data_IF_901109032144
#
_entry.id   IF_901109032144
#
_cell.length_a   1.000
_cell.length_b   1.000
_cell.length_c   1.000
_cell.angle_alpha   90.00
_cell.angle_beta   90.00
_cell.angle_gamma   90.00
#
_symmetry.space_group_name_H-M   'P 1'
#
loop_
_entity.id
_entity.type
_entity.pdbx_description
1 polymer ?
#
# COMPACT_ATOMS: atom_id res chain seq x y z
N UNK A 1 3.39 3.51 -13.91
CA UNK A 1 3.73 4.74 -13.68
C UNK A 1 2.77 5.81 -14.45
N UNK A 2 2.97 6.24 -15.74
CA UNK A 2 2.39 7.07 -16.96
C UNK A 2 1.28 6.68 -16.59
N UNK A 3 0.49 5.94 -16.49
CA UNK A 3 -0.93 5.41 -16.23
C UNK A 3 -1.79 5.55 -15.18
N UNK A 4 -0.90 5.83 -13.85
CA UNK A 4 -1.48 6.54 -13.28
C UNK A 4 -1.85 8.03 -12.90
N UNK A 5 -0.21 8.42 -13.70
CA UNK A 5 -0.21 10.02 -14.28
C UNK A 5 -1.70 10.29 -14.70
N UNK A 6 -2.38 9.90 -15.89
CA UNK A 6 -3.34 10.13 -16.48
C UNK A 6 -4.26 9.84 -16.01
N UNK A 7 -4.70 8.85 -14.80
CA UNK A 7 -5.75 8.57 -13.95
C UNK A 7 -5.81 10.08 -13.07
N UNK A 8 -4.61 10.60 -12.24
CA UNK A 8 -4.34 11.75 -11.68
C UNK A 8 -5.19 12.74 -11.99
N UNK A 9 -4.48 13.24 -13.62
CA UNK A 9 -4.53 14.08 -14.45
C UNK A 9 -6.13 14.24 -14.59
N UNK A 10 -6.90 13.04 -14.72
CA UNK A 10 -8.45 13.06 -15.45
C UNK A 10 -9.16 13.04 -13.66
N UNK A 11 -8.70 13.08 -12.52
CA UNK A 11 -9.51 12.87 -11.27
C UNK A 11 -9.22 14.67 -11.21
N UNK A 12 -7.94 15.06 -11.28
CA UNK A 12 -7.42 16.58 -11.05
C UNK A 12 -8.87 17.32 -11.42
N UNK A 13 -8.96 17.48 -13.03
CA UNK A 13 -9.68 17.74 -14.12
C UNK A 13 -11.27 17.47 -13.63
N UNK A 14 -11.66 16.58 -13.28
CA UNK A 14 -13.21 16.22 -12.67
C UNK A 14 -13.43 16.83 -11.13
N UNK A 15 -12.35 17.01 -10.54
CA UNK A 15 -12.84 18.10 -9.07
C UNK A 15 -13.15 19.54 -9.73
N UNK A 16 -12.38 19.93 -11.34
CA UNK A 16 -12.78 20.95 -11.30
C UNK A 16 -13.76 21.58 -12.03
N UNK A 17 -14.62 20.45 -11.86
CA UNK A 17 -15.74 20.33 -13.09
C UNK A 17 -15.20 20.25 -14.86
N UNK A 18 -14.30 20.08 -14.92
CA UNK A 18 -13.90 19.72 -16.39
C UNK A 18 -13.74 19.31 -17.04
N UNK A 19 -15.45 18.05 -17.01
CA UNK A 19 -15.33 16.52 -17.73
C UNK A 19 -15.44 16.14 -18.59
N UNK A 20 -14.71 16.81 -20.24
CA UNK A 20 -14.03 16.35 -20.75
C UNK A 20 -12.95 16.50 -21.20
N UNK A 21 -12.67 16.79 -20.67
CA UNK A 21 -10.57 16.71 -19.99
C UNK A 21 -10.52 16.02 -19.40
N UNK A 22 -11.24 15.24 -17.96
CA UNK A 22 -11.41 14.05 -17.45
C UNK A 22 -11.38 12.65 -17.94
N UNK A 23 -12.74 12.81 -18.76
CA UNK A 23 -12.64 11.98 -19.68
C UNK A 23 -11.81 11.37 -20.71
N UNK A 24 -10.87 12.52 -21.52
CA UNK A 24 -9.81 12.36 -22.30
C UNK A 24 -8.79 11.81 -21.52
N UNK A 25 -8.19 12.04 -20.17
CA UNK A 25 -7.20 11.40 -19.71
C UNK A 25 -7.54 10.04 -18.93
N UNK A 26 -8.79 10.09 -18.65
CA UNK A 26 -9.32 8.47 -18.41
C UNK A 26 -8.95 7.67 -19.71
N UNK A 27 -9.18 8.04 -20.81
CA UNK A 27 -9.36 7.02 -21.85
C UNK A 27 -8.00 6.85 -22.38
N UNK A 28 -7.05 7.60 -22.10
CA UNK A 28 -5.35 7.87 -22.37
C UNK A 28 -4.67 6.59 -21.16
N UNK A 29 -5.34 6.81 -19.91
CA UNK A 29 -4.96 5.62 -18.92
C UNK A 29 -5.71 4.66 -19.57
N UNK A 30 -7.00 4.12 -19.93
CA UNK A 30 -7.30 2.80 -20.28
C UNK A 30 -6.88 2.46 -21.58
N UNK A 31 -5.83 3.14 -22.66
CA UNK A 31 -5.08 2.58 -23.78
C UNK A 31 -3.60 2.06 -23.80
N UNK A 32 -3.46 2.80 -22.61
CA UNK A 32 -1.84 2.45 -22.23
C UNK A 32 -2.29 1.28 -21.34
N UNK A 33 -3.16 1.48 -20.67
CA UNK A 33 -3.19 0.36 -19.95
C UNK A 33 -3.49 -1.09 -20.06
N UNK A 34 -4.76 -0.87 -21.51
CA UNK A 34 -4.34 -2.29 -22.88
C UNK A 34 -3.09 -2.37 -23.09
N UNK A 35 -2.29 -1.78 -24.02
CA UNK A 35 -0.79 -2.29 -23.85
C UNK A 35 -0.44 -2.66 -22.96
N UNK A 36 -0.24 -2.07 -21.65
CA UNK A 36 0.55 -2.79 -20.97
C UNK A 36 0.30 -4.23 -20.54
N UNK A 37 -0.88 -4.29 -20.38
CA UNK A 37 -1.55 -5.70 -20.20
C UNK A 37 -1.43 -6.52 -21.31
N UNK A 38 -1.60 -6.55 -22.52
CA UNK A 38 -1.22 -7.00 -23.92
C UNK A 38 0.70 -7.09 -24.26
N UNK A 39 0.84 -6.39 -23.62
CA UNK A 39 2.60 -6.56 -23.47
C UNK A 39 3.66 -7.04 -22.98
N UNK A 40 2.93 -6.45 -21.31
CA UNK A 40 3.78 -6.95 -20.28
C UNK A 40 3.80 -7.96 -19.39
N UNK A 41 2.37 -8.88 -19.48
CA UNK A 41 1.85 -9.86 -19.05
C UNK A 41 2.17 -11.28 -19.56
N UNK A 42 3.42 -11.63 -19.14
CA UNK A 42 3.65 -13.12 -19.29
C UNK A 42 2.92 -14.41 -18.94
N UNK A 43 2.17 -14.80 -19.34
CA UNK A 43 0.83 -15.91 -19.19
C UNK A 43 1.72 -16.66 -17.95
N UNK A 44 2.84 -17.23 -18.52
CA UNK A 44 3.56 -18.53 -18.44
C UNK A 44 4.22 -18.11 -16.71
N UNK A 45 4.63 -16.92 -16.60
CA UNK A 45 5.12 -16.32 -14.54
C UNK A 45 3.91 -16.44 -14.29
N UNK A 46 2.46 -16.16 -14.60
CA UNK A 46 1.36 -14.89 -14.07
C UNK A 46 2.00 -13.85 -13.38
N UNK A 47 2.59 -13.31 -14.49
CA UNK A 47 3.41 -11.84 -13.78
C UNK A 47 3.85 -10.88 -14.81
N UNK A 48 3.55 -9.44 -14.47
CA UNK A 48 4.03 -8.49 -15.49
C UNK A 48 5.48 -8.22 -15.36
N UNK A 49 6.09 -8.14 -16.39
CA UNK A 49 7.60 -8.35 -16.99
C UNK A 49 8.02 -7.23 -17.81
N UNK A 50 9.06 -6.35 -17.01
CA UNK A 50 9.33 -5.70 -18.08
C UNK A 50 10.03 -6.38 -19.76
N UNK A 51 10.21 -5.40 -21.23
CA UNK A 51 10.69 -6.37 -22.03
C UNK A 51 11.47 -5.27 -22.82
N UNK A 52 12.83 -6.18 -23.70
CA UNK A 52 13.42 -5.24 -24.26
C UNK A 52 12.86 -5.26 -25.91
N UNK A 53 13.30 -4.37 -26.24
CA UNK A 53 12.88 -4.09 -28.17
C UNK A 53 14.02 -5.07 -28.48
N UNK A 54 13.43 -5.85 -29.64
CA UNK A 54 12.29 -5.77 -30.39
C UNK A 54 11.38 -6.79 -29.26
N UNK A 55 11.31 -7.67 -28.84
CA UNK A 55 10.35 -8.89 -27.67
C UNK A 55 10.36 -9.28 -26.51
N UNK A 56 12.01 -9.46 -26.07
CA UNK A 56 12.13 -10.34 -25.23
C UNK A 56 11.60 -9.89 -23.45
N UNK A 57 10.78 -10.81 -23.03
CA UNK A 57 10.68 -10.46 -21.68
C UNK A 57 12.50 -10.50 -20.61
N UNK A 58 12.34 -9.45 -20.11
CA UNK A 58 13.27 -9.30 -19.40
C UNK A 58 13.01 -10.31 -18.09
N UNK A 59 13.25 -11.69 -17.63
CA UNK A 59 13.43 -12.50 -16.76
C UNK A 59 12.41 -12.17 -15.53
N UNK A 60 13.63 -10.98 -14.62
CA UNK A 60 13.40 -11.18 -13.56
C UNK A 60 11.68 -10.63 -13.14
N UNK A 61 11.44 -11.41 -11.80
CA UNK A 61 10.07 -10.62 -11.16
C UNK A 61 10.55 -9.46 -10.26
N UNK A 62 9.92 -8.02 -10.24
CA UNK A 62 10.66 -7.23 -9.75
C UNK A 62 9.26 -6.58 -8.75
N UNK A 63 9.46 -5.83 -8.19
CA UNK A 63 8.55 -5.26 -7.40
C UNK A 63 7.90 -4.45 -8.29
N UNK A 64 8.23 -3.79 -9.44
CA UNK A 64 7.87 -3.31 -10.56
C UNK A 64 6.25 -3.86 -11.01
N UNK A 65 6.39 -5.15 -11.34
CA UNK A 65 5.33 -5.61 -11.56
C UNK A 65 4.12 -5.91 -11.05
N UNK A 66 3.99 -5.23 -9.69
CA UNK A 66 2.58 -5.17 -9.02
C UNK A 66 2.37 -3.41 -9.44
N UNK A 67 3.31 -2.59 -9.81
CA UNK A 67 2.40 -1.15 -10.53
C UNK A 67 1.14 -1.23 -11.12
N UNK A 68 0.79 -2.39 -12.06
CA UNK A 68 -0.69 -2.48 -12.56
C UNK A 68 -1.50 -2.49 -11.62
N UNK A 69 -1.59 -2.59 -10.59
CA UNK A 69 -2.62 -2.60 -9.14
C UNK A 69 -2.99 -1.02 -8.85
N UNK A 70 -1.29 -0.57 -8.39
CA UNK A 70 -1.89 1.10 -8.15
C UNK A 70 -2.54 1.76 -9.24
N UNK A 71 -2.36 1.82 -10.41
CA UNK A 71 -2.98 2.02 -11.50
C UNK A 71 -3.96 2.06 -11.62
N UNK A 72 -4.86 0.91 -11.10
CA UNK A 72 -5.66 0.20 -11.48
C UNK A 72 -6.11 -0.07 -13.15
N UNK A 73 -5.30 -0.39 -13.79
CA UNK A 73 -5.07 -1.52 -14.67
C UNK A 73 -5.12 -2.90 -14.44
N UNK A 74 -4.88 -3.38 -13.81
CA UNK A 74 -4.97 -5.20 -13.80
C UNK A 74 -6.19 -5.47 -13.54
N UNK A 75 -6.74 -6.52 -14.16
CA UNK A 75 -7.84 -7.22 -14.38
C UNK A 75 -8.31 -7.51 -13.26
N UNK A 76 -9.38 -8.38 -12.96
CA UNK A 76 -9.31 -9.22 -11.20
C UNK A 76 -8.92 -10.61 -11.37
N UNK A 77 -8.65 -11.11 -12.43
CA UNK A 77 -7.76 -12.72 -12.94
C UNK A 77 -6.69 -11.99 -12.61
N UNK A 78 -5.85 -11.32 -12.67
CA UNK A 78 -4.38 -10.92 -12.46
C UNK A 78 -3.95 -10.43 -11.27
N UNK A 79 -4.83 -9.87 -11.28
CA UNK A 79 -4.88 -9.36 -9.59
C UNK A 79 -5.00 -10.61 -8.47
N UNK A 80 -5.18 -11.61 -8.35
CA UNK A 80 -5.27 -13.41 -7.75
C UNK A 80 -3.83 -13.65 -8.36
N UNK A 81 -3.62 -13.45 -9.01
CA UNK A 81 -1.84 -13.82 -9.52
C UNK A 81 -0.70 -13.54 -8.81
N UNK A 82 -1.29 -11.84 -8.76
CA UNK A 82 -0.28 -11.23 -8.36
C UNK A 82 -0.14 -11.55 -6.58
N UNK A 83 -1.68 -11.45 -6.07
CA UNK A 83 -1.55 -12.04 -4.51
C UNK A 83 -1.08 -12.90 -4.01
N UNK A 84 -1.39 -14.05 -5.11
CA UNK A 84 -0.47 -15.57 -4.91
C UNK A 84 1.26 -15.23 -4.75
N UNK A 85 1.86 -14.28 -6.16
CA UNK A 85 2.86 -14.10 -5.76
C UNK A 85 3.50 -13.52 -4.15
N UNK A 86 2.70 -12.40 -4.18
CA UNK A 86 3.22 -12.12 -2.70
C UNK A 86 2.34 -12.79 -1.13
N UNK A 87 2.11 -13.48 -1.63
CA UNK A 87 1.71 -14.62 -0.52
C UNK A 87 3.32 -16.27 -0.35
N UNK A 88 3.56 -16.50 -2.04
CA UNK A 88 4.68 -16.94 -1.98
C UNK A 88 5.75 -16.78 -1.14
N UNK A 89 6.18 -17.98 -0.58
CA UNK A 89 7.42 -17.54 0.39
C UNK A 89 8.70 -17.90 -0.31
N UNK A 90 8.53 -18.38 -1.37
CA UNK A 90 9.66 -18.82 -2.47
C UNK A 90 10.18 -17.08 -3.35
N UNK A 91 9.17 -16.68 -3.39
CA UNK A 91 9.21 -15.07 -3.77
C UNK A 91 9.33 -13.96 -3.44
N UNK A 92 8.08 -13.65 -2.88
CA UNK A 92 8.07 -12.06 -2.21
C UNK A 92 7.85 -12.07 -1.24
N UNK A 93 7.29 -12.95 -0.06
CA UNK A 93 6.94 -13.15 0.96
C UNK A 93 7.73 -13.58 1.96
N UNK A 94 8.78 -12.67 1.74
CA UNK A 94 10.15 -12.61 3.01
C UNK A 94 10.12 -12.34 4.60
N UNK A 95 10.40 -12.79 5.26
CA UNK A 95 10.67 -12.35 6.45
C UNK A 95 10.45 -10.79 6.54
N UNK A 96 10.92 -9.92 6.02
CA UNK A 96 10.84 -8.45 5.91
C UNK A 96 10.54 -8.63 4.51
N UNK A 97 8.61 -8.79 4.31
CA UNK A 97 8.16 -8.06 2.96
C UNK A 97 7.95 -6.48 2.48
N UNK A 98 8.23 -6.16 1.27
CA UNK A 98 8.31 -6.97 0.20
C UNK A 98 9.36 -6.85 -0.97
N UNK A 99 10.55 -7.89 -0.81
CA UNK A 99 11.86 -7.33 -1.52
C UNK A 99 11.58 -6.75 -3.32
N UNK A 100 12.37 -5.90 -3.54
CA UNK A 100 12.76 -5.55 -4.70
C UNK A 100 12.55 -6.28 -5.91
N UNK A 101 13.50 -7.43 -5.84
CA UNK A 101 13.54 -8.51 -6.06
C UNK A 101 12.76 -9.78 -5.75
N UNK A 102 11.74 -10.77 -6.55
CA UNK A 102 11.80 -12.01 -6.27
C UNK A 102 13.12 -13.22 -5.67
N UNK A 103 12.52 -13.66 -4.52
CA UNK A 103 13.68 -14.66 -3.86
C UNK A 103 13.81 -16.31 -4.82
N UNK A 104 13.32 -16.09 -5.54
CA UNK A 104 13.53 -17.25 -7.08
C UNK A 104 14.41 -16.57 -8.12
N UNK A 105 14.70 -15.45 -8.23
CA UNK A 105 15.82 -15.17 -9.09
C UNK A 105 17.12 -15.37 -8.42
N UNK A 106 18.00 -15.47 -9.78
CA UNK A 106 19.58 -15.51 -9.17
C UNK A 106 20.24 -14.45 -9.06
N UNK A 107 19.80 -13.61 -9.12
CA UNK A 107 20.56 -12.30 -8.58
C UNK A 107 19.81 -11.83 -7.46
N UNK A 108 19.14 -12.56 -6.68
CA UNK A 108 18.55 -11.97 -5.44
C UNK A 108 19.39 -12.38 -4.53
N UNK A 109 19.66 -11.20 -3.35
CA UNK A 109 20.81 -11.09 -2.60
C UNK A 109 19.79 -11.02 -1.15
N UNK A 110 20.18 -12.10 -0.35
CA UNK A 110 19.28 -12.45 1.03
C UNK A 110 19.77 -11.84 2.38
N UNK A 111 20.80 -10.48 1.80
CA UNK A 111 21.21 -9.78 2.69
C UNK A 111 20.64 -7.65 2.40
N UNK A 112 19.80 -7.91 1.08
CA UNK A 112 19.59 -7.00 0.61
C UNK A 112 20.09 -5.82 -0.10
N UNK A 113 20.68 -6.34 -0.88
CA UNK A 113 21.51 -5.58 -1.55
C UNK A 113 21.42 -4.46 -2.56
N UNK A 114 20.93 -3.44 -2.05
CA UNK A 114 19.97 -2.36 -3.08
C UNK A 114 18.83 -3.31 -3.97
N UNK A 115 18.87 -2.17 -4.89
CA UNK A 115 17.65 -3.66 -5.78
C UNK A 115 17.05 -4.72 -6.00
N UNK A 116 18.29 -5.57 -5.67
CA UNK A 116 18.76 -7.15 -5.63
C UNK A 116 18.12 -7.56 -4.56
N UNK A 117 17.36 -7.62 -4.16
CA UNK A 117 16.58 -7.88 -2.83
C UNK A 117 16.20 -7.25 -1.79
N UNK A 118 16.92 -5.79 -1.94
CA UNK A 118 16.56 -4.62 -0.65
C UNK A 118 14.88 -4.58 -0.79
N UNK A 119 14.50 -4.33 0.53
CA UNK A 119 13.31 -3.73 0.89
C UNK A 119 12.74 -2.27 1.10
N UNK A 120 11.93 -1.85 -0.02
CA UNK A 120 12.01 -0.45 0.15
C UNK A 120 10.45 0.02 0.74
N UNK A 121 10.37 0.87 1.33
CA UNK A 121 9.41 1.50 1.76
C UNK A 121 8.41 2.04 0.60
N UNK A 122 8.92 2.39 -0.32
CA UNK A 122 8.11 3.22 -1.16
C UNK A 122 7.52 2.06 -2.29
N UNK A 123 7.87 1.39 -2.81
CA UNK A 123 7.50 0.13 -3.22
C UNK A 123 6.65 -0.88 -2.38
N UNK A 124 6.72 -0.94 -1.05
CA UNK A 124 6.14 -1.76 0.18
C UNK A 124 4.00 -0.83 -0.60
N UNK A 125 4.38 0.56 -0.10
CA UNK A 125 3.27 1.43 0.06
C UNK A 125 2.57 1.31 -1.47
N UNK A 126 3.25 1.27 -2.80
CA UNK A 126 2.54 1.27 -3.80
C UNK A 126 2.36 -0.19 -4.31
N UNK A 127 2.50 -1.44 -3.54
CA UNK A 127 1.76 -2.48 -3.42
C UNK A 127 0.68 -2.48 -2.99
N UNK A 128 0.88 -2.10 -1.10
CA UNK A 128 -0.67 -2.15 -0.06
C UNK A 128 -1.47 -0.88 -0.50
N UNK A 129 -1.62 -0.26 -1.65
CA UNK A 129 -2.58 0.81 -1.81
C UNK A 129 -2.92 0.41 -3.17
N UNK A 130 -2.07 -0.34 -3.89
CA UNK A 130 -2.82 -1.11 -4.86
C UNK A 130 -3.43 -2.09 -4.29
N UNK A 131 -3.10 -2.98 -3.44
CA UNK A 131 -3.72 -4.11 -3.07
C UNK A 131 -5.25 -3.40 -2.22
N UNK A 132 -5.41 -2.79 -1.63
CA UNK A 132 -6.24 -1.76 -1.39
C UNK A 132 -7.36 -1.41 -2.36
N UNK A 133 -6.76 -0.51 -3.27
CA UNK A 133 -7.55 -0.17 -4.22
C UNK A 133 -8.02 -1.00 -5.40
N UNK A 134 -7.59 -2.33 -5.24
CA UNK A 134 -8.28 -3.47 -5.93
C UNK A 134 -8.71 -4.45 -4.74
N UNK A 135 -9.50 -4.23 -3.94
CA UNK A 135 -10.40 -4.66 -2.88
C UNK A 135 -9.52 -5.85 -2.30
N UNK A 136 -8.43 -6.31 -1.93
CA UNK A 136 -7.14 -7.05 -1.12
C UNK A 136 -6.84 -6.16 -0.16
N UNK A 137 -7.95 -5.68 0.30
CA UNK A 137 -7.32 -5.24 2.01
C UNK A 137 -6.76 -5.86 2.75
N UNK A 138 -7.28 -7.00 3.25
CA UNK A 138 -6.96 -8.47 3.82
C UNK A 138 -4.98 -8.46 3.75
N UNK A 139 -4.98 -8.37 2.31
CA UNK A 139 -3.48 -8.81 2.16
C UNK A 139 -2.53 -7.20 2.13
N UNK A 140 -2.86 -6.18 1.94
CA UNK A 140 -2.72 -5.00 1.88
C UNK A 140 -2.02 -5.08 4.08
N UNK A 141 -2.58 -4.78 4.76
CA UNK A 141 -2.92 -4.96 6.24
C UNK A 141 -1.66 -6.33 6.31
N UNK A 142 -1.95 -7.25 6.44
CA UNK A 142 -0.98 -8.32 6.10
C UNK A 142 0.58 -8.32 5.77
N UNK A 143 0.74 -7.16 4.76
CA UNK A 143 1.69 -7.22 4.16
C UNK A 143 2.65 -5.63 5.19
N UNK A 144 2.01 -4.83 5.35
CA UNK A 144 2.21 -3.64 6.08
C UNK A 144 2.01 -3.93 7.62
N UNK A 145 1.42 -4.63 8.34
CA UNK A 145 2.13 -4.91 9.44
C UNK A 145 3.28 -5.74 9.53
N UNK A 146 3.43 -6.89 8.77
CA UNK A 146 4.89 -7.78 8.78
C UNK A 146 5.58 -6.76 8.53
N UNK A 147 5.97 -5.58 7.44
CA UNK A 147 6.49 -5.42 7.17
C UNK A 147 7.00 -4.31 8.46
N UNK A 148 5.84 -3.16 8.75
CA UNK A 148 6.44 -2.10 10.27
C UNK A 148 7.28 -3.00 11.58
N UNK A 149 5.84 -4.42 11.89
CA UNK A 149 7.19 -5.22 12.62
C UNK A 149 8.47 -5.55 12.53
N UNK A 150 8.92 -5.54 11.15
CA UNK A 150 9.95 -5.86 10.86
C UNK A 150 11.10 -4.54 10.83
N UNK A 151 10.49 -3.53 10.48
CA UNK A 151 11.29 -2.22 10.80
C UNK A 151 11.39 -1.72 12.64
N UNK A 152 10.52 -2.50 13.63
CA UNK A 152 10.54 -1.88 14.64
C UNK A 152 11.70 -3.31 15.25
N UNK A 153 11.76 -4.75 14.82
CA UNK A 153 12.87 -5.29 14.88
C UNK A 153 14.45 -5.03 14.88
N UNK A 154 14.16 -4.38 13.78
CA UNK A 154 15.56 -3.76 12.61
C UNK A 154 16.11 -2.33 13.68
N UNK A 155 15.07 -1.93 14.21
CA UNK A 155 15.42 -0.57 15.44
C UNK A 155 15.85 -0.56 16.65
N UNK A 156 14.96 -1.94 16.92
CA UNK A 156 15.61 -2.49 18.24
C UNK A 156 17.09 -3.27 18.22
N UNK A 157 16.91 -3.94 16.85
CA UNK A 157 18.43 -4.78 17.51
C UNK A 157 19.52 -4.51 16.62
N UNK A 158 19.74 -3.26 15.93
CA UNK A 158 20.85 -2.26 15.31
C UNK A 158 21.26 -1.19 15.94
N UNK A 159 22.28 -1.14 15.60
CA UNK A 159 22.68 0.75 15.98
C UNK A 159 23.63 1.01 15.02
N UNK A 160 23.12 2.09 14.97
CA UNK A 160 22.38 3.06 15.19
C UNK A 160 20.72 2.63 15.60
N UNK A 161 20.04 3.11 16.52
CA UNK A 161 19.11 2.96 16.66
C UNK A 161 18.00 4.13 15.64
N UNK A 162 17.64 3.93 14.32
CA UNK A 162 17.42 4.54 13.41
C UNK A 162 16.67 3.78 12.67
N UNK A 163 15.84 4.82 11.23
CA UNK A 163 15.29 4.05 10.06
C UNK A 163 16.76 4.44 8.58
N UNK A 164 16.33 3.35 7.92
CA UNK A 164 17.66 2.72 7.06
C UNK A 164 16.84 3.25 6.00
N UNK A 165 17.81 3.09 4.63
CA UNK A 165 16.95 3.58 3.29
C UNK A 165 16.44 2.62 3.02
N UNK A 166 16.54 0.80 3.00
CA UNK A 166 16.34 -0.24 2.82
C UNK A 166 16.40 -0.76 3.37
N UNK A 167 15.80 -2.47 3.41
CA UNK A 167 16.34 -3.43 4.80
C UNK A 167 16.38 -4.67 4.27
N UNK A 168 17.15 -5.69 4.87
CA UNK A 168 17.67 -6.83 4.50
C UNK A 168 16.07 -7.43 4.16
N UNK A 169 15.60 -8.65 3.43
CA UNK A 169 14.29 -9.33 3.20
C UNK A 169 14.65 -10.58 3.91
N UNK A 170 15.62 -10.83 4.15
CA UNK A 170 15.89 -12.29 4.84
C UNK A 170 16.20 -12.12 6.39
N UNK A 171 16.57 -11.04 6.83
CA UNK A 171 16.73 -10.43 8.32
C UNK A 171 16.63 -9.06 9.00
N UNK A 172 16.12 -8.96 10.19
CA UNK A 172 15.79 -7.59 10.84
C UNK A 172 16.95 -6.63 10.70
N UNK A 173 17.77 -6.18 10.09
CA UNK A 173 19.10 -5.81 9.55
C UNK A 173 19.14 -4.77 8.54
N UNK A 174 19.70 -3.46 8.19
CA UNK A 174 19.77 -2.39 6.91
C UNK A 174 20.36 -3.91 5.84
N UNK A 175 19.65 -2.63 4.65
CA UNK A 175 19.70 -3.05 3.27
C UNK A 175 21.49 -2.97 3.69
N UNK A 176 22.03 -3.23 2.23
CA UNK A 176 23.87 -2.82 1.52
C UNK A 176 22.94 -2.44 0.43
N UNK A 177 24.18 -1.34 0.33
CA UNK A 177 24.72 -0.08 -0.93
C UNK A 177 25.30 -1.32 -2.28
N UNK A 178 24.61 -1.42 -3.20
CA UNK A 178 24.77 -1.45 -4.44
C UNK A 178 26.58 -1.84 -4.76
N UNK A 179 27.48 -0.99 -4.42
CA UNK A 179 28.77 -1.17 -5.12
C UNK A 179 29.72 -1.25 -3.82
N UNK A 180 29.38 -0.99 -2.74
CA UNK A 180 30.58 -0.94 -1.66
C UNK A 180 29.93 -1.80 -0.48
N UNK A 181 28.78 -2.51 -0.40
CA UNK A 181 28.10 -3.53 0.22
C UNK A 181 28.25 -3.49 1.90
N UNK A 182 28.30 -2.27 2.19
CA UNK A 182 28.13 -1.36 3.44
C UNK A 182 26.37 -1.63 3.68
N UNK A 183 26.33 -1.30 5.09
CA UNK A 183 24.85 -0.52 5.04
C UNK A 183 24.95 0.92 4.09
N UNK A 184 23.10 0.76 4.44
CA UNK A 184 22.70 1.69 3.67
C UNK A 184 22.33 2.94 4.25
N UNK A 185 22.19 4.49 3.74
CA UNK A 185 22.07 5.18 4.27
C UNK A 185 21.44 5.17 6.00
N UNK A 186 22.14 5.54 6.74
CA UNK A 186 21.40 5.48 8.37
C UNK A 186 20.32 6.93 8.64
N UNK A 187 19.59 7.44 9.56
CA UNK A 187 18.86 8.47 9.46
C UNK A 187 17.98 8.96 8.04
N UNK A 188 17.37 7.78 7.88
CA UNK A 188 16.92 7.75 6.93
C UNK A 188 15.24 8.13 7.04
N UNK A 189 14.58 9.05 7.88
CA UNK A 189 13.28 9.07 7.46
C UNK A 189 12.37 9.66 6.23
N UNK A 190 13.31 10.15 5.34
CA UNK A 190 12.97 10.24 3.69
C UNK A 190 11.52 9.68 3.43
N UNK A 191 11.97 8.75 2.37
CA UNK A 191 10.51 7.89 2.13
C UNK A 191 10.08 6.49 3.13
N UNK A 192 11.03 6.29 4.00
CA UNK A 192 10.96 4.71 5.12
C UNK A 192 10.06 5.45 5.96
N UNK A 193 9.57 6.57 6.52
CA UNK A 193 8.52 7.25 7.47
C UNK A 193 6.99 6.92 6.69
N UNK A 194 7.15 6.44 5.28
CA UNK A 194 6.18 5.79 4.80
C UNK A 194 5.81 4.91 5.39
N UNK A 195 6.14 3.68 6.04
CA UNK A 195 6.22 2.69 6.56
C UNK A 195 5.33 2.77 8.03
N UNK A 196 6.11 3.63 8.94
CA UNK A 196 5.64 4.26 10.37
C UNK A 196 4.27 5.23 10.64
N UNK A 197 4.14 5.90 9.34
CA UNK A 197 2.71 7.00 9.05
C UNK A 197 2.06 6.53 8.36
N UNK A 198 2.37 6.21 6.81
CA UNK A 198 0.86 6.12 5.93
C UNK A 198 0.31 4.39 5.76
N UNK A 199 1.38 3.49 6.38
CA UNK A 199 1.41 1.98 5.80
C UNK A 199 0.26 2.21 7.84
N UNK A 200 0.99 2.66 8.66
CA UNK A 200 0.39 2.44 9.86
C UNK A 200 -1.12 2.76 9.61
N UNK A 201 -1.57 4.19 9.23
CA UNK A 201 -2.98 5.30 9.63
C UNK A 201 -3.91 4.34 8.36
N UNK A 202 -3.13 3.91 7.34
CA UNK A 202 -4.12 3.61 5.85
C UNK A 202 -4.77 1.93 6.09
N UNK A 203 -3.60 0.95 6.18
CA UNK A 203 -2.95 -0.29 6.48
C UNK A 203 -3.14 -0.79 7.66
N UNK A 204 -2.85 -0.47 8.85
CA UNK A 204 -2.69 -0.94 10.05
C UNK A 204 -4.00 -0.67 10.38
N UNK A 205 -4.31 0.46 10.88
CA UNK A 205 -5.10 1.15 11.72
C UNK A 205 -6.32 1.18 10.31
N UNK A 206 -6.18 0.95 8.91
CA UNK A 206 -7.17 1.00 8.06
C UNK A 206 -8.00 2.47 7.99
N UNK A 207 -7.78 3.25 8.49
CA UNK A 207 -7.92 4.66 8.25
C UNK A 207 -7.61 5.05 6.34
N UNK A 208 -9.11 5.16 5.64
CA UNK A 208 -8.42 5.50 4.58
C UNK A 208 -9.52 7.27 4.59
N UNK A 209 -8.88 7.88 3.93
CA UNK A 209 -9.83 9.42 3.80
C UNK A 209 -9.43 9.83 2.43
N UNK A 210 -10.22 10.38 1.47
CA UNK A 210 -10.80 10.72 0.52
C UNK A 210 -11.64 12.28 0.82
N UNK A 211 -10.66 12.89 1.50
CA UNK A 211 -11.19 14.45 1.45
C UNK A 211 -11.93 15.23 0.06
N UNK A 212 -11.60 15.27 -0.99
CA UNK A 212 -11.94 15.44 -2.26
C UNK A 212 -13.53 14.93 -2.21
N UNK A 213 -13.78 13.49 -2.24
CA UNK A 213 -14.91 12.93 -2.38
C UNK A 213 -15.70 13.15 -0.84
N UNK A 214 -15.11 13.61 0.22
CA UNK A 214 -15.33 13.44 1.27
C UNK A 214 -15.92 12.39 1.73
N UNK A 215 -15.75 11.29 1.65
CA UNK A 215 -15.40 9.74 2.16
C UNK A 215 -14.43 9.62 2.86
N UNK A 216 -14.82 8.93 4.06
CA UNK A 216 -14.49 7.97 5.35
C UNK A 216 -14.56 6.68 5.10
N UNK A 217 -13.81 5.82 4.86
CA UNK A 217 -13.48 4.65 5.40
C UNK A 217 -12.87 4.14 6.15
N UNK A 218 -13.07 3.29 7.22
CA UNK A 218 -12.42 2.22 7.97
C UNK A 218 -12.66 1.07 8.53
N UNK A 219 -11.48 0.41 7.73
CA UNK A 219 -11.68 -0.96 7.76
C UNK A 219 -10.92 -1.51 9.52
N UNK A 220 -11.90 -1.87 9.94
CA UNK A 220 -11.22 -1.94 11.37
C UNK A 220 -10.71 -3.72 11.42
N UNK A 221 -9.93 -3.83 11.64
CA UNK A 221 -9.39 -5.68 11.98
C UNK A 221 -8.78 -5.81 13.17
N UNK A 222 -8.15 -4.84 13.93
CA UNK A 222 -7.31 -4.63 15.53
C UNK A 222 -8.31 -5.02 16.26
N UNK A 223 -8.13 -5.93 17.39
CA UNK A 223 -8.75 -6.07 18.71
C UNK A 223 -9.16 -5.09 20.01
N UNK A 224 -7.72 -4.42 20.02
CA UNK A 224 -7.15 -3.23 20.91
C UNK A 224 -7.84 -2.30 20.82
N UNK A 225 -7.83 -1.22 21.71
CA UNK A 225 -8.28 -0.10 21.58
C UNK A 225 -7.19 1.03 20.77
N UNK A 226 -8.01 1.36 19.27
CA UNK A 226 -6.93 1.81 18.47
C UNK A 226 -7.93 2.84 17.95
N UNK A 227 -7.00 3.72 17.26
CA UNK A 227 -7.67 5.21 16.22
C UNK A 227 -6.57 5.95 16.12
N UNK A 228 -7.10 7.62 15.72
CA UNK A 228 -6.28 8.54 15.46
C UNK A 228 -6.98 9.63 16.08
N UNK A 229 -6.24 10.93 16.74
CA UNK A 229 -6.56 12.07 17.51
C UNK A 229 -5.83 12.55 16.43
N UNK A 230 -6.61 14.28 16.04
CA UNK A 230 -6.24 15.24 15.31
C UNK A 230 -5.43 14.93 14.15
N UNK A 231 -6.09 13.76 13.18
CA UNK A 231 -6.05 13.92 11.99
C UNK A 231 -6.20 15.51 11.59
N UNK A 232 -4.92 15.79 10.55
CA UNK A 232 -5.65 16.55 9.32
C UNK A 232 -6.78 16.56 8.53
N UNK A 233 -7.69 17.60 8.13
CA UNK A 233 -9.16 17.59 7.38
C UNK A 233 -9.43 18.40 7.05
N UNK A 234 -8.75 19.15 5.53
CA UNK A 234 -8.77 20.53 4.99
C UNK A 234 -8.23 21.30 6.19
N UNK A 235 -9.17 22.39 7.05
CA UNK A 235 -9.04 23.69 8.06
C UNK A 235 -9.11 23.07 9.02
N UNK A 236 -9.33 22.09 9.08
CA UNK A 236 -10.06 21.58 10.65
C UNK A 236 -9.44 20.27 11.19
N UNK A 237 -9.98 18.95 11.54
CA UNK A 237 -9.64 17.94 12.32
C UNK A 237 -10.25 16.28 12.48
N UNK A 238 -9.95 15.40 12.41
CA UNK A 238 -10.81 14.42 12.49
C UNK A 238 -10.22 13.79 13.90
N UNK A 239 -11.38 12.99 14.61
CA UNK A 239 -10.76 11.90 15.67
C UNK A 239 -11.63 10.69 15.30
N UNK A 240 -11.09 9.73 15.41
CA UNK A 240 -11.16 8.28 15.09
C UNK A 240 -11.08 7.42 15.93
N UNK A 241 -11.96 6.85 16.81
CA UNK A 241 -11.39 5.76 17.78
C UNK A 241 -12.60 4.76 17.82
N UNK A 242 -11.64 3.46 17.94
CA UNK A 242 -12.40 2.24 18.43
C UNK A 242 -12.12 1.96 19.76
N UNK A 243 -13.04 1.13 20.44
CA UNK A 243 -12.93 0.41 21.61
C UNK A 243 -12.25 -0.90 21.62
N UNK A 244 -11.78 -1.74 22.75
CA UNK A 244 -11.03 -2.50 22.46
C UNK A 244 -12.25 -3.54 22.29
N UNK A 245 -12.32 -5.04 21.69
CA UNK A 245 -13.10 -5.79 21.70
C UNK A 245 -12.11 -7.28 22.08
N UNK A 246 -13.65 -8.20 22.15
CA UNK A 246 -12.76 -9.65 22.41
C UNK A 246 -12.89 -10.31 22.08
N UNK A 247 -12.89 -10.30 20.65
CA UNK A 247 -12.65 -10.71 19.53
C UNK A 247 -12.49 -10.19 17.66
N UNK A 248 -12.00 -10.73 17.25
CA UNK A 248 -11.84 -10.37 15.61
C UNK A 248 -13.93 -10.55 15.45
N UNK A 249 -14.30 -11.33 16.15
CA UNK A 249 -15.76 -11.51 15.35
C UNK A 249 -17.24 -10.78 16.27
N UNK A 250 -16.49 -10.08 17.18
CA UNK A 250 -17.32 -9.22 18.18
C UNK A 250 -17.93 -7.91 17.85
N UNK A 251 -19.27 -7.12 18.23
CA UNK A 251 -18.86 -5.49 17.40
C UNK A 251 -18.00 -4.81 17.76
N UNK A 252 -17.66 -3.74 16.63
CA UNK A 252 -16.90 -3.02 16.90
C UNK A 252 -17.85 -1.36 17.19
N UNK A 253 -17.09 -0.51 18.37
CA UNK A 253 -17.67 0.48 19.11
C UNK A 253 -16.92 1.36 18.73
N UNK A 254 -17.34 2.25 17.40
CA UNK A 254 -16.15 3.34 17.01
C UNK A 254 -17.21 4.76 17.04
N UNK A 255 -15.77 5.60 17.66
CA UNK A 255 -16.35 7.13 18.19
C UNK A 255 -15.78 7.92 17.04
N UNK A 256 -16.58 9.36 16.24
CA UNK A 256 -16.20 9.95 14.96
C UNK A 256 -16.67 11.19 15.75
N UNK A 257 -15.74 12.24 15.19
CA UNK A 257 -15.96 13.73 15.75
C UNK A 257 -14.94 14.42 14.27
N UNK A 258 -15.25 14.89 13.13
CA UNK A 258 -14.75 15.71 12.30
C UNK A 258 -15.26 17.16 12.52
N UNK A 259 -14.27 18.00 11.71
CA UNK A 259 -14.79 19.40 11.58
C UNK A 259 -15.35 19.76 10.16
N UNK A 260 -15.42 18.62 9.06
CA UNK A 260 -15.81 18.39 7.82
C UNK A 260 -17.34 17.17 7.96
N UNK A 261 -17.84 17.45 6.94
CA UNK A 261 -19.33 16.37 6.72
C UNK A 261 -18.31 15.45 5.84
N UNK A 262 -18.31 14.16 6.13
CA UNK A 262 -18.07 13.14 5.99
C UNK A 262 -18.99 11.92 5.49
N UNK A 263 -18.85 11.08 4.43
CA UNK A 263 -19.82 9.90 3.83
C UNK A 263 -18.72 8.67 4.61
N UNK A 264 -18.91 7.93 5.76
CA UNK A 264 -18.93 6.81 6.52
C UNK A 264 -18.87 5.53 6.16
N UNK A 265 -17.96 4.90 5.77
CA UNK A 265 -18.51 3.58 5.67
C UNK A 265 -17.16 2.97 6.72
N UNK A 266 -17.88 2.25 7.39
CA UNK A 266 -17.17 1.35 8.10
C UNK A 266 -16.81 -0.44 8.07
N UNK A 267 -16.24 -1.14 7.72
CA UNK A 267 -15.69 -2.04 7.29
C UNK A 267 -15.42 -2.87 8.61
N UNK A 268 -16.24 -3.99 9.12
CA UNK A 268 -15.14 -4.88 9.97
C UNK A 268 -15.87 -6.36 9.92
N UNK A 269 -14.34 -7.37 9.11
CA UNK A 269 -14.85 -8.92 8.62
C UNK A 269 -16.16 -8.64 7.86
N UNK A 270 -17.34 -9.04 7.43
CA UNK A 270 -17.84 -9.60 6.41
C UNK A 270 -18.99 -8.27 7.06
N UNK A 271 -18.75 -7.55 7.73
CA UNK A 271 -19.58 -6.65 8.42
C UNK A 271 -19.68 -4.96 7.88
N UNK A 272 -20.46 -4.28 7.64
CA UNK A 272 -20.53 -2.76 6.88
C UNK A 272 -21.56 -2.49 7.02
N UNK A 273 -21.57 -1.31 7.87
CA UNK A 273 -22.18 0.56 8.30
C UNK A 273 -21.75 1.51 7.37
N UNK A 274 -22.72 2.15 7.06
CA UNK A 274 -22.44 3.42 6.17
C UNK A 274 -23.26 4.46 7.02
N UNK A 275 -23.04 5.58 7.32
CA UNK A 275 -23.67 6.72 7.74
C UNK A 275 -22.86 8.02 7.48
N UNK A 276 -23.47 8.86 7.50
CA UNK A 276 -23.12 10.60 7.53
C UNK A 276 -22.22 10.97 8.65
N UNK A 277 -21.38 11.90 8.85
CA UNK A 277 -20.62 12.36 9.86
C UNK A 277 -20.70 13.52 9.56
N UNK A 278 -21.65 14.32 10.55
CA UNK A 278 -21.66 15.99 10.38
C UNK A 278 -20.83 16.65 11.00
N UNK A 279 -20.30 17.75 10.20
CA UNK A 279 -19.05 18.33 10.88
C UNK A 279 -19.53 19.11 12.37
N UNK A 280 -18.30 19.25 13.18
CA UNK A 280 -18.54 19.63 14.53
C UNK A 280 -19.50 18.69 16.02
N UNK A 281 -20.19 17.14 15.17
CA UNK A 281 -21.36 16.51 16.04
C UNK A 281 -20.61 15.38 16.18
N UNK A 282 -20.72 14.28 17.38
CA UNK A 282 -19.98 13.06 17.32
C UNK A 282 -20.93 12.50 16.64
N UNK A 283 -20.84 11.07 16.53
CA UNK A 283 -21.33 10.07 15.49
C UNK A 283 -20.64 9.14 16.15
N UNK A 284 -21.91 8.41 17.10
CA UNK A 284 -20.92 6.52 17.68
C UNK A 284 -21.76 5.45 16.41
N UNK A 285 -21.01 4.49 16.58
CA UNK A 285 -21.44 3.41 15.78
C UNK A 285 -21.03 2.48 16.45
N UNK A 286 -21.78 1.22 16.08
CA UNK A 286 -21.27 -0.13 16.41
C UNK A 286 -21.73 -1.11 15.08
N UNK A 287 -20.63 -2.16 14.45
CA UNK A 287 -20.46 -2.65 13.67
C UNK A 287 -20.54 -3.97 14.04
#
# INVERSE_FOLDING_TARGET
>A
QMALSFRMLGRLHAARGRQARAAHWEQRACELGRLINDELWCARTAFYHDRTTPQNFVTPKTAAGFWPLLAGICPPARTAALVAHLRNPRTFNRPMPVPALAADDINYDPRGVYWNGGVWAPTNYMITRGLQLAGQGDEAHRIAVKYVDGLVKTFEQCTPHTLWECYAPESFQPGLAAYTLKSVKPDFVGWTGIGPIAMLIENILGIDLDLPAKRLVWDVRLTEKHGIENLGVGTGTLNAMCARRASANAPACIELRADADLAVEIRCGSRRKRARLRAGKPLALSV
#
